data_IF_406483766080
#
_entry.id   IF_406483766080
#
_cell.length_a   1.000
_cell.length_b   1.000
_cell.length_c   1.000
_cell.angle_alpha   90.00
_cell.angle_beta   90.00
_cell.angle_gamma   90.00
#
_symmetry.space_group_name_H-M   'P 1'
#
loop_
_entity.id
_entity.type
_entity.pdbx_description
1 polymer ?
#
# COMPACT_ATOMS: atom_id res chain seq x y z
N UNK A 1 -9.38 -4.71 -1.81
CA UNK A 1 -7.93 -5.35 -2.13
C UNK A 1 -7.09 -4.43 -3.41
N UNK A 2 -8.09 -3.99 -4.46
CA UNK A 2 -7.47 -3.85 -6.01
C UNK A 2 -6.67 -2.04 -5.16
N UNK A 3 -7.74 -1.47 -5.04
CA UNK A 3 -7.60 0.12 -4.62
C UNK A 3 -6.41 0.32 -3.63
N UNK A 4 -6.55 -0.52 -2.37
CA UNK A 4 -5.90 -0.30 -1.75
C UNK A 4 -4.35 -0.71 -1.68
N UNK A 5 -4.27 -1.62 -2.68
CA UNK A 5 -3.01 -2.49 -3.38
C UNK A 5 -2.44 -1.22 -4.34
N UNK A 6 -3.38 -0.50 -5.28
CA UNK A 6 -2.49 0.67 -5.70
C UNK A 6 -2.00 1.77 -5.10
N UNK A 7 -2.62 2.58 -4.01
CA UNK A 7 -2.22 3.31 -2.84
C UNK A 7 -0.97 2.47 -2.76
N UNK A 8 -0.45 1.08 -1.84
CA UNK A 8 0.76 0.76 -1.61
C UNK A 8 1.88 0.43 -2.68
N UNK A 9 1.49 0.41 -3.99
CA UNK A 9 2.13 0.53 -5.26
C UNK A 9 2.74 1.85 -5.60
N UNK A 10 1.82 2.86 -5.41
CA UNK A 10 2.12 4.31 -5.57
C UNK A 10 2.92 4.67 -4.75
N UNK A 11 2.60 4.25 -2.93
CA UNK A 11 3.39 5.22 -2.33
C UNK A 11 4.97 4.75 -1.66
N UNK A 12 4.58 3.19 -1.78
CA UNK A 12 6.24 2.89 -1.53
C UNK A 12 7.12 2.69 -3.02
N UNK A 13 6.81 2.85 -4.35
CA UNK A 13 7.37 3.29 -5.52
C UNK A 13 8.22 4.58 -5.40
N UNK A 14 7.56 5.26 -5.08
CA UNK A 14 8.03 6.80 -4.52
C UNK A 14 8.26 7.03 -3.44
N UNK A 15 8.22 6.73 -2.32
CA UNK A 15 9.13 7.05 -0.93
C UNK A 15 11.06 6.74 -1.39
N UNK A 16 11.61 5.72 -1.94
CA UNK A 16 12.78 6.16 -2.64
C UNK A 16 13.00 7.92 -2.90
N UNK A 17 12.69 7.58 -4.00
CA UNK A 17 12.63 8.87 -4.50
C UNK A 17 12.49 10.43 -4.03
N UNK A 18 11.63 10.58 -2.54
CA UNK A 18 11.16 11.72 -1.67
C UNK A 18 12.88 11.68 -0.95
N UNK A 19 13.06 10.68 -0.38
CA UNK A 19 14.34 10.64 0.93
C UNK A 19 15.17 10.74 -0.07
N UNK A 20 15.74 10.34 -1.17
CA UNK A 20 16.69 10.81 -1.91
C UNK A 20 17.22 12.36 -2.02
N UNK A 21 15.45 13.08 -2.53
CA UNK A 21 15.79 14.49 -2.59
C UNK A 21 15.76 15.46 -1.65
N UNK A 22 15.32 15.06 -0.48
CA UNK A 22 15.55 15.43 0.70
C UNK A 22 16.74 16.35 0.62
N UNK A 23 17.14 17.55 0.85
CA UNK A 23 18.49 18.21 1.45
C UNK A 23 18.71 17.74 2.28
N UNK A 24 20.50 17.83 2.26
CA UNK A 24 20.95 17.36 3.18
C UNK A 24 20.72 18.51 4.64
N UNK A 25 20.70 17.88 6.03
CA UNK A 25 20.49 18.48 6.96
C UNK A 25 19.13 18.89 7.08
N UNK A 26 18.03 19.14 6.34
CA UNK A 26 16.92 19.71 6.25
C UNK A 26 15.64 18.47 7.16
N UNK A 27 15.72 19.06 8.55
CA UNK A 27 14.98 18.48 9.22
C UNK A 27 13.66 18.31 9.54
N UNK A 28 13.01 19.67 8.73
CA UNK A 28 11.68 19.96 8.70
C UNK A 28 10.98 18.55 7.33
N UNK A 29 12.12 18.57 6.31
CA UNK A 29 11.46 18.07 5.16
C UNK A 29 11.76 16.51 5.43
N UNK A 30 12.83 16.17 6.28
CA UNK A 30 12.67 14.81 6.57
C UNK A 30 12.13 14.52 8.07
N UNK A 31 11.46 15.23 8.51
CA UNK A 31 10.08 14.89 9.18
C UNK A 31 8.89 14.79 8.40
N UNK A 32 8.74 15.39 8.09
CA UNK A 32 7.44 15.07 6.83
C UNK A 32 7.72 14.27 6.43
N UNK A 33 8.64 13.43 5.70
CA UNK A 33 9.27 12.33 4.84
C UNK A 33 8.51 11.08 6.10
N UNK A 34 9.20 10.96 6.86
CA UNK A 34 9.41 10.01 7.78
C UNK A 34 8.12 9.55 8.29
N UNK A 35 6.89 10.52 8.54
CA UNK A 35 5.53 10.72 9.44
C UNK A 35 5.20 10.05 7.97
N UNK A 36 5.22 10.23 6.65
CA UNK A 36 4.37 9.83 5.70
C UNK A 36 4.39 8.36 5.48
N UNK A 37 6.38 7.96 5.63
CA UNK A 37 6.45 6.73 6.18
C UNK A 37 5.67 5.85 6.64
N UNK A 38 6.02 6.35 8.04
CA UNK A 38 5.60 5.78 9.40
C UNK A 38 3.84 5.23 8.72
N UNK A 39 3.24 6.35 8.08
CA UNK A 39 1.62 6.30 8.47
C UNK A 39 1.45 5.33 7.08
N UNK A 40 2.17 4.89 6.24
CA UNK A 40 2.24 4.17 5.42
C UNK A 40 2.80 2.85 5.52
N UNK A 41 3.54 2.40 6.65
CA UNK A 41 4.10 1.52 6.55
C UNK A 41 3.00 0.68 7.62
N UNK A 42 2.53 1.44 8.78
CA UNK A 42 1.28 0.98 9.66
C UNK A 42 -0.26 0.39 9.17
N UNK A 43 -0.22 1.16 7.71
CA UNK A 43 -1.48 1.03 6.96
C UNK A 43 -1.12 -0.36 6.25
N UNK A 44 0.22 -0.50 5.82
CA UNK A 44 0.24 -1.75 4.45
C UNK A 44 0.22 -2.99 6.40
N UNK A 45 0.62 -2.58 7.37
CA UNK A 45 0.67 -3.66 8.57
C UNK A 45 -0.66 -4.29 8.67
N UNK A 46 -1.78 -3.35 8.92
CA UNK A 46 -2.78 -3.00 9.23
C UNK A 46 -3.91 -3.83 8.36
N UNK A 47 -3.55 -4.16 7.12
CA UNK A 47 -3.84 -4.02 5.54
C UNK A 47 -3.62 -6.03 6.16
N UNK A 48 -2.16 -6.16 6.14
CA UNK A 48 -1.94 -7.90 6.34
C UNK A 48 -2.67 -8.79 7.23
N UNK A 49 -2.87 -7.78 8.61
CA UNK A 49 -3.21 -8.44 9.42
C UNK A 49 -4.57 -8.67 9.08
N UNK A 50 -5.36 -8.03 9.08
CA UNK A 50 -6.93 -8.10 8.23
C UNK A 50 -6.90 -9.46 7.68
N UNK A 51 -6.29 -9.46 6.54
CA UNK A 51 -5.96 -10.96 5.80
C UNK A 51 -5.59 -11.97 6.45
N UNK A 52 -4.23 -12.02 7.48
CA UNK A 52 -3.85 -13.09 8.39
C UNK A 52 -5.59 -13.54 9.31
N UNK A 53 -6.11 -13.00 10.06
CA UNK A 53 -7.02 -12.76 11.19
C UNK A 53 -8.08 -13.47 9.96
N UNK A 54 -8.36 -13.07 9.13
CA UNK A 54 -9.97 -13.42 8.58
C UNK A 54 -9.51 -14.10 7.06
N UNK A 55 -8.85 -13.76 6.06
CA UNK A 55 -8.68 -14.11 4.88
C UNK A 55 -8.42 -16.11 4.47
N UNK A 56 -7.24 -15.89 4.73
CA UNK A 56 -6.35 -16.86 4.82
C UNK A 56 -7.36 -18.15 5.95
N UNK A 57 -7.83 -17.87 6.65
CA UNK A 57 -8.51 -19.28 7.44
C UNK A 57 -9.74 -19.24 7.13
N UNK A 58 -10.55 -18.11 6.37
CA UNK A 58 -12.06 -18.56 5.90
C UNK A 58 -11.91 -19.10 4.26
N UNK A 59 -10.71 -18.89 3.77
CA UNK A 59 -10.05 -19.87 1.96
C UNK A 59 -9.57 -21.50 2.21
N UNK A 60 -8.77 -21.78 3.53
CA UNK A 60 -8.16 -22.90 4.49
C UNK A 60 -10.07 -23.40 4.87
N UNK A 61 -10.32 -23.49 5.33
CA UNK A 61 -11.65 -23.75 5.91
C UNK A 61 -13.17 -23.67 4.62
N UNK A 62 -12.94 -23.51 3.70
CA UNK A 62 -14.16 -23.50 2.20
C UNK A 62 -13.38 -23.89 1.34
N UNK A 63 -12.06 -23.78 1.29
CA UNK A 63 -11.61 -24.56 -0.23
C UNK A 63 -10.76 -26.35 0.13
N UNK A 64 -10.11 -26.28 1.56
CA UNK A 64 -9.22 -26.91 2.05
C UNK A 64 -7.84 -27.27 1.59
N UNK A 65 -7.49 -28.73 1.42
CA UNK A 65 -6.20 -29.15 0.90
C UNK A 65 -5.68 -28.22 -0.44
N UNK A 66 -6.63 -27.24 -1.28
CA UNK A 66 -6.87 -27.24 -2.73
C UNK A 66 -5.34 -25.58 -2.83
N UNK A 67 -6.08 -25.09 -1.60
CA UNK A 67 -5.24 -23.31 -1.23
C UNK A 67 -4.19 -23.01 -0.22
N UNK A 68 -3.91 -24.69 0.21
CA UNK A 68 -2.92 -24.66 1.46
C UNK A 68 -1.94 -24.29 1.25
N UNK A 69 -0.74 -24.80 -0.17
CA UNK A 69 0.03 -24.32 -0.51
C UNK A 69 -0.07 -22.50 -0.77
N UNK A 70 -1.01 -22.24 -1.51
CA UNK A 70 -1.04 -20.51 -1.89
C UNK A 70 -1.39 -20.03 -0.58
N UNK A 71 -2.08 -20.06 0.63
CA UNK A 71 -2.40 -19.60 1.64
C UNK A 71 -0.61 -19.66 2.58
N UNK A 72 0.21 -20.31 2.70
CA UNK A 72 1.40 -20.92 3.05
C UNK A 72 2.52 -19.96 2.14
N UNK A 73 1.98 -19.49 0.91
CA UNK A 73 2.97 -18.73 0.04
C UNK A 73 2.82 -17.09 0.41
N UNK A 74 1.40 -17.10 0.89
CA UNK A 74 0.66 -15.22 1.44
C UNK A 74 1.15 -15.13 2.86
N UNK A 75 1.21 -16.02 3.71
CA UNK A 75 1.91 -16.24 5.28
C UNK A 75 3.70 -15.81 4.83
N UNK A 76 3.91 -16.62 3.97
CA UNK A 76 5.22 -16.49 4.48
C UNK A 76 5.77 -15.05 3.50
N UNK A 77 5.17 -14.14 2.66
CA UNK A 77 4.98 -12.93 1.74
C UNK A 77 4.85 -12.09 3.04
N UNK A 78 4.06 -12.33 4.08
CA UNK A 78 3.70 -11.41 5.19
C UNK A 78 4.49 -11.14 5.85
N UNK A 79 4.87 -12.74 6.12
CA UNK A 79 6.34 -12.98 7.07
C UNK A 79 7.67 -11.83 6.93
N UNK A 80 8.21 -11.97 5.42
CA UNK A 80 8.81 -11.68 4.98
C UNK A 80 8.94 -9.79 4.67
N UNK A 81 7.39 -9.36 4.78
CA UNK A 81 7.44 -7.63 5.09
C UNK A 81 7.26 -7.50 6.33
N UNK A 82 6.87 -8.08 6.75
CA UNK A 82 6.53 -7.92 8.89
C UNK A 82 8.44 -7.79 9.04
N UNK A 83 9.01 -8.37 8.89
CA UNK A 83 10.63 -8.71 8.70
C UNK A 83 10.96 -7.04 8.30
N UNK A 84 10.48 -6.49 7.76
CA UNK A 84 11.23 -5.39 6.88
C UNK A 84 10.76 -4.09 7.57
N UNK A 85 9.59 -3.88 7.54
CA UNK A 85 8.77 -2.88 8.37
C UNK A 85 9.44 -2.13 9.36
N UNK A 86 9.42 -3.32 10.30
CA UNK A 86 10.46 -2.09 11.93
C UNK A 86 11.13 -2.00 11.40
N UNK A 87 12.11 -2.48 10.60
CA UNK A 87 13.21 -2.12 9.83
C UNK A 87 13.50 -0.25 9.47
N UNK A 88 12.57 -0.16 8.76
CA UNK A 88 12.16 0.95 7.44
C UNK A 88 11.71 1.91 9.23
N UNK A 89 10.78 1.56 10.18
CA UNK A 89 10.24 2.55 10.84
C UNK A 89 11.42 3.36 11.51
N UNK A 90 12.16 2.25 12.12
CA UNK A 90 13.40 2.27 13.37
C UNK A 90 14.82 3.44 11.97
N UNK A 91 14.67 3.13 11.10
CA UNK A 91 15.98 3.97 9.89
C UNK A 91 14.77 5.57 9.38
N UNK A 92 13.86 5.54 9.54
CA UNK A 92 12.62 6.65 9.49
C UNK A 92 12.91 7.44 10.36
N UNK A 93 12.57 7.22 11.74
CA UNK A 93 12.79 7.72 12.90
C UNK A 93 14.71 7.92 13.30
N UNK A 94 15.39 7.63 12.95
CA UNK A 94 16.78 7.61 13.03
C UNK A 94 17.51 8.96 11.80
N UNK A 95 16.80 8.72 10.82
CA UNK A 95 16.94 10.10 9.49
C UNK A 95 16.08 11.80 10.03
N UNK A 96 15.01 11.36 10.39
CA UNK A 96 14.23 12.69 10.54
C UNK A 96 14.59 13.09 11.89
N UNK A 97 15.49 12.86 12.92
CA UNK A 97 15.89 13.23 14.20
C UNK A 97 17.97 13.47 13.82
N UNK A 98 18.37 12.98 12.43
CA UNK A 98 19.71 13.42 11.83
C UNK A 98 19.87 13.07 10.78
N UNK A 99 19.05 14.10 9.71
CA UNK A 99 18.88 14.05 8.29
C UNK A 99 20.42 13.84 7.52
N UNK A 100 21.86 12.50 7.62
CA UNK A 100 22.93 12.92 7.12
C UNK A 100 22.56 11.96 5.88
N UNK A 101 23.55 11.78 4.89
CA UNK A 101 23.93 11.48 3.76
C UNK A 101 23.48 9.65 4.37
N UNK A 102 24.56 9.19 4.60
CA UNK A 102 24.66 8.22 6.03
C UNK A 102 23.18 7.41 6.47
N UNK A 103 22.13 8.45 7.01
CA UNK A 103 21.24 7.85 7.40
C UNK A 103 20.18 7.87 6.54
N UNK A 104 20.23 8.60 5.68
CA UNK A 104 19.38 8.81 4.57
C UNK A 104 19.76 7.22 3.50
N UNK A 105 20.94 7.25 2.80
CA UNK A 105 21.36 6.28 2.55
C UNK A 105 20.49 4.31 2.88
N UNK A 106 21.01 4.89 4.14
CA UNK A 106 20.34 3.32 5.18
C UNK A 106 18.57 2.90 4.90
N UNK A 107 18.25 4.39 5.17
CA UNK A 107 16.42 4.18 5.04
C UNK A 107 16.14 3.68 3.35
N UNK A 108 17.16 4.26 2.47
CA UNK A 108 16.65 4.39 1.09
C UNK A 108 17.05 3.01 0.36
N UNK A 109 18.11 2.27 1.38
CA UNK A 109 18.76 0.67 0.55
C UNK A 109 17.47 -0.12 1.77
N UNK A 110 16.76 0.08 2.61
CA UNK A 110 15.41 -0.43 3.24
C UNK A 110 14.13 -0.22 2.55
N UNK A 111 13.72 0.54 1.84
CA UNK A 111 12.73 0.87 0.88
C UNK A 111 13.08 0.39 -0.52
N UNK A 112 14.20 0.70 -0.85
CA UNK A 112 14.52 -0.35 -1.99
C UNK A 112 14.15 -1.91 -2.26
N UNK A 113 14.52 -2.28 -0.92
CA UNK A 113 14.55 -3.66 -0.48
C UNK A 113 13.10 -4.35 -0.52
N UNK A 114 12.02 -3.25 0.29
CA UNK A 114 10.91 -3.27 0.71
C UNK A 114 10.07 -3.58 -0.32
N UNK A 115 10.05 -2.41 -1.14
CA UNK A 115 9.51 -2.15 -2.40
C UNK A 115 9.02 -3.45 -3.38
N UNK A 116 10.68 -3.80 -3.80
CA UNK A 116 10.00 -5.42 -5.00
C UNK A 116 9.32 -6.42 -4.36
N UNK A 117 9.53 -7.07 -2.97
CA UNK A 117 8.73 -7.99 -2.07
C UNK A 117 7.08 -7.77 -1.94
N UNK A 118 7.43 -6.17 -1.96
CA UNK A 118 5.66 -6.28 -1.56
C UNK A 118 4.48 -6.00 -2.98
N UNK A 119 5.75 -5.53 -4.05
CA UNK A 119 5.19 -5.70 -5.36
C UNK A 119 4.58 -7.15 -6.29
N UNK A 120 5.83 -7.81 -5.67
CA UNK A 120 5.67 -9.37 -6.06
C UNK A 120 4.41 -10.00 -5.08
N UNK A 121 4.42 -9.79 -3.80
CA UNK A 121 3.29 -9.98 -3.11
C UNK A 121 1.73 -9.58 -3.63
N UNK A 122 1.81 -8.75 -3.77
CA UNK A 122 0.41 -7.69 -4.30
C UNK A 122 0.06 -8.49 -5.71
N UNK A 123 1.05 -8.59 -6.58
CA UNK A 123 0.65 -9.31 -7.88
C UNK A 123 0.45 -10.78 -7.57
N UNK A 124 0.92 -11.33 -6.67
CA UNK A 124 0.36 -12.87 -6.63
C UNK A 124 -0.92 -12.95 -5.95
N UNK A 125 -1.26 -12.35 -5.12
CA UNK A 125 -2.34 -12.08 -4.03
C UNK A 125 -3.53 -11.62 -5.39
N UNK A 126 -3.49 -10.77 -5.89
CA UNK A 126 -4.38 -10.15 -7.15
C UNK A 126 -4.70 -11.41 -8.26
N UNK A 127 -3.67 -12.08 -8.66
CA UNK A 127 -3.92 -13.09 -9.52
C UNK A 127 -4.12 -14.60 -9.37
N UNK A 128 -3.96 -14.79 -7.48
CA UNK A 128 -4.08 -16.10 -7.34
C UNK A 128 -5.60 -16.02 -6.07
N UNK A 129 -5.41 -15.12 -4.79
CA UNK A 129 -6.16 -15.20 -4.04
C UNK A 129 -7.55 -14.01 -4.10
N UNK A 130 -7.31 -12.74 -5.21
CA UNK A 130 -9.11 -12.35 -5.17
C UNK A 130 -9.72 -12.86 -5.86
N UNK A 131 -9.32 -13.96 -6.80
CA UNK A 131 -10.39 -14.33 -7.44
C UNK A 131 -11.27 -15.79 -6.56
N UNK A 132 -10.51 -16.35 -5.48
CA UNK A 132 -10.97 -16.98 -4.66
C UNK A 132 -12.01 -16.47 -3.74
N UNK A 133 -11.11 -15.12 -3.28
CA UNK A 133 -12.21 -14.11 -2.00
C UNK A 133 -13.61 -14.13 -2.95
N UNK A 134 -13.49 -13.42 -4.03
CA UNK A 134 -14.59 -13.30 -5.04
C UNK A 134 -15.61 -14.40 -4.83
N UNK A 135 -15.11 -15.64 -5.04
CA UNK A 135 -15.36 -17.27 -5.18
C UNK A 135 -16.43 -17.95 -4.02
N UNK A 136 -15.44 -17.16 -3.18
CA UNK A 136 -15.54 -18.03 -1.81
C UNK A 136 -16.44 -16.98 -0.40
N UNK A 137 -15.85 -15.70 -0.60
CA UNK A 137 -16.16 -14.35 0.78
C UNK A 137 -16.89 -13.98 -0.30
N UNK A 138 -17.96 -13.74 0.95
CA UNK A 138 -19.65 -12.61 0.76
C UNK A 138 -19.19 -11.38 0.58
N UNK A 139 -19.51 -10.59 -0.32
CA UNK A 139 -19.50 -9.19 -0.05
C UNK A 139 -20.09 -8.51 1.44
N UNK A 140 -21.15 -9.16 2.04
CA UNK A 140 -21.15 -8.73 3.55
C UNK A 140 -19.97 -9.41 4.62
N UNK A 141 -19.82 -10.40 4.53
CA UNK A 141 -18.54 -11.06 5.39
C UNK A 141 -17.14 -9.69 5.21
N UNK A 142 -16.87 -10.07 3.55
CA UNK A 142 -15.84 -8.25 3.30
C UNK A 142 -16.05 -7.23 3.88
N UNK A 143 -17.16 -6.74 3.89
CA UNK A 143 -17.14 -5.19 4.88
C UNK A 143 -17.48 -5.82 6.30
N UNK A 144 -17.68 -6.79 6.69
CA UNK A 144 -17.80 -7.22 8.36
C UNK A 144 -16.27 -6.67 8.87
N UNK A 145 -14.98 -6.96 8.30
CA UNK A 145 -13.73 -7.26 8.27
C UNK A 145 -13.63 -6.03 8.34
N UNK A 146 -13.46 -5.33 7.27
CA UNK A 146 -13.51 -4.07 7.28
C UNK A 146 -13.84 -3.01 8.09
N UNK A 147 -14.94 -3.33 8.54
CA UNK A 147 -15.84 -2.55 9.67
C UNK A 147 -15.08 -2.66 11.17
N UNK A 148 -14.84 -4.50 11.34
CA UNK A 148 -13.77 -4.23 12.39
C UNK A 148 -13.02 -3.72 12.47
N UNK A 149 -12.20 -3.65 10.98
CA UNK A 149 -11.00 -3.20 11.43
C UNK A 149 -10.40 -1.59 11.33
N UNK A 150 -11.96 -0.95 10.78
CA UNK A 150 -11.79 0.69 11.08
C UNK A 150 -12.62 1.14 11.85
N UNK A 151 -12.68 0.09 12.63
CA UNK A 151 -12.70 1.10 13.88
C UNK A 151 -11.73 1.33 14.23
N UNK A 152 -10.23 0.72 14.30
CA UNK A 152 -8.77 1.41 14.60
C UNK A 152 -8.39 2.50 13.33
N UNK A 153 -9.49 2.67 12.70
CA UNK A 153 -8.73 4.11 11.44
C UNK A 153 -9.55 5.09 12.66
N UNK A 154 -8.91 6.01 13.22
CA UNK A 154 -9.43 7.41 13.81
C UNK A 154 -10.01 8.08 12.42
N UNK A 155 -11.23 8.98 13.15
CA UNK A 155 -12.30 9.83 12.28
C UNK A 155 -11.03 10.89 11.45
N UNK A 156 -9.95 11.10 12.30
CA UNK A 156 -8.86 12.28 11.50
C UNK A 156 -8.22 11.77 10.38
N UNK A 157 -7.95 10.39 10.31
CA UNK A 157 -7.50 9.64 9.31
C UNK A 157 -8.37 9.50 8.02
N UNK A 158 -9.60 9.00 8.26
CA UNK A 158 -10.17 8.55 7.44
C UNK A 158 -11.22 9.39 5.97
N UNK A 159 -10.54 10.96 6.14
CA UNK A 159 -10.60 11.75 4.67
C UNK A 159 -9.38 11.59 4.35
N UNK A 160 -8.10 11.24 4.15
CA UNK A 160 -7.06 11.00 3.76
C UNK A 160 -7.02 9.50 3.08
N UNK A 161 -7.58 8.90 4.03
CA UNK A 161 -7.89 7.20 3.06
C UNK A 161 -8.62 6.60 2.16
N UNK A 162 -10.05 7.72 2.33
CA UNK A 162 -11.08 7.71 1.12
C UNK A 162 -10.03 8.79 0.14
N UNK A 163 -9.55 10.19 0.52
CA UNK A 163 -9.51 10.42 -0.46
C UNK A 163 -8.08 9.90 -1.71
N UNK A 164 -7.25 8.78 -0.77
CA UNK A 164 -6.46 8.17 -1.76
C UNK A 164 -6.43 6.94 -2.59
N UNK A 165 -8.13 6.79 -1.75
CA UNK A 165 -9.13 5.28 -2.67
C UNK A 165 -9.52 6.35 -3.96
N UNK A 166 -10.20 7.09 -3.84
CA UNK A 166 -10.41 8.12 -4.63
C UNK A 166 -10.10 8.77 -5.87
N UNK A 167 -8.57 9.01 -5.82
CA UNK A 167 -7.37 9.09 -6.36
C UNK A 167 -7.42 8.04 -7.21
N UNK A 168 -7.01 6.52 -6.50
CA UNK A 168 -6.57 5.63 -7.57
C UNK A 168 -7.92 4.66 -8.29
N UNK A 169 -9.25 5.09 -7.69
CA UNK A 169 -10.47 3.81 -8.09
C UNK A 169 -10.89 4.94 -9.60
N UNK A 170 -11.83 4.45 -9.73
CA UNK A 170 -13.08 4.66 -11.28
C UNK A 170 -14.12 5.11 -10.00
N UNK A 171 -15.43 5.97 -10.71
CA UNK A 171 -16.27 6.29 -9.78
C UNK A 171 -17.07 4.97 -9.23
N UNK A 172 -16.96 4.29 -10.19
CA UNK A 172 -18.12 2.83 -9.75
C UNK A 172 -17.69 1.88 -8.24
N UNK A 173 -16.24 2.07 -8.80
CA UNK A 173 -15.12 1.51 -7.51
C UNK A 173 -15.48 1.79 -6.52
N UNK A 174 -15.21 3.21 -6.08
CA UNK A 174 -15.80 4.33 -5.48
C UNK A 174 -16.90 4.50 -4.33
N UNK A 175 -17.98 4.34 -5.31
CA UNK A 175 -19.52 4.06 -4.85
C UNK A 175 -19.68 3.12 -4.14
N UNK A 176 -19.15 1.97 -4.48
CA UNK A 176 -19.08 0.76 -3.47
C UNK A 176 -18.59 0.88 -2.57
N UNK A 177 -16.93 0.97 -2.46
CA UNK A 177 -16.04 1.70 -1.60
C UNK A 177 -17.18 2.45 0.02
N UNK A 178 -17.44 3.75 -0.47
CA UNK A 178 -18.12 4.16 0.11
C UNK A 178 -19.67 3.85 0.64
N UNK A 179 -20.59 3.24 0.01
CA UNK A 179 -21.84 2.51 0.60
C UNK A 179 -21.26 1.54 1.55
N UNK A 180 -19.99 0.51 1.52
CA UNK A 180 -19.64 -0.67 1.94
C UNK A 180 -18.68 -0.17 3.45
N UNK A 181 -18.06 0.72 3.34
CA UNK A 181 -17.27 1.15 4.42
C UNK A 181 -17.71 2.67 5.14
N UNK A 182 -17.96 3.43 4.31
CA UNK A 182 -18.07 5.13 5.13
C UNK A 182 -19.77 5.16 4.88
N UNK A 183 -20.63 4.12 5.16
CA UNK A 183 -22.47 4.35 5.31
C UNK A 183 -22.50 4.58 6.04
N UNK A 184 -21.34 4.43 7.67
CA UNK A 184 -21.90 4.59 9.01
C UNK A 184 -21.33 6.08 9.32
N UNK A 185 -20.53 6.42 8.48
CA UNK A 185 -19.30 8.09 8.65
C UNK A 185 -19.66 9.10 8.43
N UNK A 186 -19.48 10.51 9.10
CA UNK A 186 -19.76 11.31 8.64
C UNK A 186 -19.91 11.96 7.18
N UNK A 187 -21.04 12.38 6.23
CA UNK A 187 -20.75 12.38 5.20
C UNK A 187 -19.47 13.71 4.83
N UNK A 188 -19.68 14.84 5.89
CA UNK A 188 -18.57 15.58 5.83
C UNK A 188 -17.09 14.85 4.87
N UNK A 189 -17.31 13.61 5.93
CA UNK A 189 -15.63 13.09 5.10
C UNK A 189 -15.63 13.24 3.81
N UNK A 190 -16.29 12.48 3.01
CA UNK A 190 -16.57 12.18 1.20
C UNK A 190 -16.08 13.94 0.90
N UNK A 191 -16.79 14.83 1.29
CA UNK A 191 -16.45 16.42 0.81
C UNK A 191 -15.19 16.83 0.81
N UNK A 192 -14.19 15.99 2.04
CA UNK A 192 -12.90 16.61 2.75
C UNK A 192 -12.36 15.50 1.88
N UNK A 193 -12.66 14.25 1.38
CA UNK A 193 -11.69 13.33 0.91
C UNK A 193 -10.36 13.93 0.08
N UNK A 194 -11.25 14.15 -1.26
CA UNK A 194 -10.54 14.57 -2.27
C UNK A 194 -9.32 15.98 -2.03
N UNK A 195 -9.54 17.19 -1.28
CA UNK A 195 -9.14 18.17 -1.07
C UNK A 195 -7.75 17.79 -0.34
N UNK A 196 -8.10 17.04 1.39
CA UNK A 196 -7.43 16.22 1.61
C UNK A 196 -6.28 15.54 1.53
N UNK A 197 -6.52 14.64 0.30
CA UNK A 197 -5.22 14.12 -0.32
C UNK A 197 -4.55 14.94 -1.08
N UNK A 198 -5.43 15.87 -1.71
CA UNK A 198 -4.42 16.64 -3.12
C UNK A 198 -3.38 17.59 -2.09
N UNK A 199 -4.11 18.44 -0.76
CA UNK A 199 -3.16 18.61 0.60
C UNK A 199 -1.42 17.71 0.64
N UNK A 200 -1.97 16.82 1.30
CA UNK A 200 -1.18 16.05 1.62
C UNK A 200 -0.14 15.52 0.81
N UNK A 201 -0.81 15.35 -0.84
CA UNK A 201 -0.18 14.65 -1.96
C UNK A 201 1.05 16.14 -1.76
N UNK A 202 0.69 17.66 -2.33
CA UNK A 202 1.33 18.65 -2.26
C UNK A 202 2.09 18.91 -1.13
N UNK A 203 2.10 18.31 -0.15
CA UNK A 203 2.85 18.25 0.87
C UNK A 203 4.11 17.21 0.98
N UNK A 204 3.77 16.17 0.27
CA UNK A 204 4.92 14.94 0.09
C UNK A 204 5.52 14.83 -0.81
N UNK A 205 4.67 14.97 -2.16
CA UNK A 205 5.07 14.95 -3.60
C UNK A 205 6.01 16.23 -3.84
N UNK A 206 5.08 16.95 -3.79
CA UNK A 206 5.15 18.51 -4.15
C UNK A 206 4.48 18.78 -5.26
N UNK A 207 3.28 17.78 -5.42
CA UNK A 207 2.01 18.28 -6.48
C UNK A 207 1.05 17.25 -5.69
N UNK A 208 -0.34 17.74 -6.14
CA UNK A 208 -1.41 17.65 -5.95
C UNK A 208 -1.48 16.19 -6.70
N UNK A 209 -1.08 15.82 -7.81
CA UNK A 209 -1.73 14.88 -8.55
C UNK A 209 0.37 13.50 -8.80
N UNK A 210 0.58 12.89 -7.86
CA UNK A 210 1.17 11.95 -8.45
C UNK A 210 1.02 11.00 -9.12
N UNK A 211 2.27 10.36 -10.06
CA UNK A 211 1.42 9.18 -10.72
C UNK A 211 0.84 8.22 -9.82
N UNK A 212 -0.22 7.71 -10.67
CA UNK A 212 -1.23 6.24 -10.07
C UNK A 212 -0.36 4.73 -10.10
N UNK A 213 -0.89 4.26 -9.03
CA UNK A 213 -0.08 3.01 -8.65
C UNK A 213 -0.39 1.99 -10.09
N UNK A 214 -1.60 2.07 -11.04
CA UNK A 214 -1.62 0.93 -11.76
C UNK A 214 -0.83 1.91 -12.92
N UNK A 215 -0.49 2.76 -12.83
CA UNK A 215 0.23 3.81 -14.08
C UNK A 215 1.85 3.05 -13.82
N UNK A 216 1.94 3.03 -12.48
CA UNK A 216 3.67 2.43 -12.23
C UNK A 216 3.67 1.31 -12.11
N UNK A 217 2.83 0.34 -12.59
CA UNK A 217 2.56 -1.01 -12.54
C UNK A 217 3.43 -1.43 -14.62
N UNK A 218 1.88 -0.65 -15.01
CA UNK A 218 2.00 -0.89 -16.46
C UNK A 218 3.38 -0.64 -17.20
N UNK A 219 3.71 0.19 -16.89
CA UNK A 219 5.23 1.27 -17.78
C UNK A 219 6.49 -0.17 -17.67
N UNK A 220 6.56 -0.32 -16.53
CA UNK A 220 7.57 -1.39 -15.72
C UNK A 220 6.52 -2.83 -16.89
N UNK A 221 5.98 -3.13 -16.77
CA UNK A 221 5.53 -4.39 -17.50
C UNK A 221 6.27 -4.16 -18.75
N UNK A 222 5.86 -3.24 -19.44
CA UNK A 222 6.29 -2.26 -20.68
C UNK A 222 7.93 -3.06 -21.01
N UNK A 223 8.26 -2.28 -20.13
CA UNK A 223 9.61 -2.34 -19.72
C UNK A 223 10.54 -3.69 -19.75
N UNK A 224 9.80 -4.12 -18.86
CA UNK A 224 10.52 -5.91 -18.59
C UNK A 224 10.37 -6.62 -19.90
N UNK A 225 9.01 -6.23 -20.56
CA UNK A 225 9.06 -6.81 -21.75
C UNK A 225 9.81 -6.82 -22.77
N UNK A 226 10.18 -5.57 -23.14
CA UNK A 226 11.10 -4.92 -24.01
C UNK A 226 12.05 -5.59 -23.79
N UNK A 227 13.07 -6.11 -22.39
CA UNK A 227 14.11 -6.33 -22.12
C UNK A 227 13.90 -7.73 -22.58
N UNK A 228 13.23 -8.85 -22.10
CA UNK A 228 12.86 -9.86 -22.59
C UNK A 228 12.99 -9.44 -24.35
N UNK A 229 11.74 -9.26 -24.81
CA UNK A 229 12.53 -9.09 -26.34
C UNK A 229 13.61 -9.15 -26.98
N UNK A 230 14.43 -8.31 -26.49
CA UNK A 230 15.85 -7.74 -26.77
C UNK A 230 16.64 -8.98 -26.89
N UNK A 231 17.04 -9.66 -25.38
CA UNK A 231 17.74 -11.01 -25.21
C UNK A 231 16.81 -12.15 -25.52
N UNK A 232 15.61 -12.69 -26.34
CA UNK A 232 15.89 -13.55 -27.33
C UNK A 232 15.93 -13.30 -28.64
N UNK A 233 16.15 -11.85 -28.83
CA UNK A 233 16.80 -11.59 -31.04
C UNK A 233 17.83 -11.74 -30.29
N UNK A 234 19.17 -12.23 -29.36
CA UNK A 234 20.49 -11.96 -29.18
C UNK A 234 20.86 -13.41 -28.63
N UNK A 235 19.96 -14.42 -29.20
CA UNK A 235 20.56 -16.05 -29.10
C UNK A 235 20.31 -16.53 -30.51
#
# INVERSE_FOLDING_TARGET
MLLVHNIFRREFALMPGLVRRAPDGDHTRAHVIADHITAMTNFLHAHHVLEDDNVWPLLLERCGESVASLVALMESQHHQLATLIPQIEAAASIWSNNPTPTSQQTLVDLLDRVTPALKEHLAAEESSVVPLMEQHITAAEWVGFLKSESRAIDAEHAPLILGMMMYEGDSESIEQVIAAIFSDIDPTIEGLAASTFAAHSQKIHGTATPPRGAELSTAKDALDSAHQAKSQQST
#
